data_IF_906957792934
#
_entry.id   IF_906957792934
#
_cell.length_a   1.000
_cell.length_b   1.000
_cell.length_c   1.000
_cell.angle_alpha   90.00
_cell.angle_beta   90.00
_cell.angle_gamma   90.00
#
_symmetry.space_group_name_H-M   'P 1'
#
loop_
_entity.id
_entity.type
_entity.pdbx_description
1 polymer ?
#
# COMPACT_ATOMS: atom_id res chain seq x y z
N UNK A 1 -1.00 -2.69 27.92
CA UNK A 1 -1.28 -2.42 29.10
C UNK A 1 -1.51 -0.90 29.00
N UNK A 2 -1.45 -0.13 28.33
CA UNK A 2 -1.73 1.79 28.09
C UNK A 2 -3.29 1.64 27.37
N UNK A 3 -3.23 0.89 26.46
CA UNK A 3 -4.50 1.15 25.79
C UNK A 3 -5.36 0.60 26.45
N UNK A 4 -5.64 -0.55 27.16
CA UNK A 4 -6.32 -1.12 28.36
C UNK A 4 -7.08 -0.79 29.38
N UNK A 5 -5.71 -0.04 29.54
CA UNK A 5 -5.87 1.25 30.94
C UNK A 5 -6.93 2.47 30.47
N UNK A 6 -6.37 2.83 29.50
CA UNK A 6 -7.25 4.22 28.73
C UNK A 6 -9.14 3.47 28.24
N UNK A 7 -8.91 2.34 27.88
CA UNK A 7 -10.70 1.96 27.56
C UNK A 7 -11.37 1.53 29.06
N UNK A 8 -10.79 0.98 29.71
CA UNK A 8 -11.21 0.20 31.33
C UNK A 8 -11.76 1.80 32.02
N UNK A 9 -10.45 3.02 31.59
CA UNK A 9 -10.81 4.58 32.20
C UNK A 9 -12.25 4.87 31.91
N UNK A 10 -12.35 5.13 30.59
CA UNK A 10 -12.86 5.82 29.09
C UNK A 10 -14.41 4.84 30.28
N UNK A 11 -14.89 3.58 30.23
CA UNK A 11 -15.97 2.68 30.66
C UNK A 11 -16.25 3.04 32.18
N UNK A 12 -15.29 3.18 32.84
CA UNK A 12 -15.44 3.53 34.20
C UNK A 12 -16.22 4.92 34.65
N UNK A 13 -15.74 5.70 33.95
CA UNK A 13 -16.46 7.22 33.39
C UNK A 13 -17.14 7.21 33.18
N UNK A 14 -18.18 6.26 32.08
CA UNK A 14 -19.08 6.51 31.69
C UNK A 14 -20.57 5.97 32.69
N UNK A 15 -20.11 4.51 33.01
CA UNK A 15 -20.53 3.87 34.33
C UNK A 15 -21.61 5.01 34.88
N UNK A 16 -20.26 5.80 35.87
CA UNK A 16 -20.54 6.59 37.14
C UNK A 16 -21.59 8.04 36.44
N UNK A 17 -21.40 8.45 34.89
CA UNK A 17 -22.11 9.47 34.73
C UNK A 17 -23.28 8.96 34.30
N UNK A 18 -23.87 7.48 33.93
CA UNK A 18 -24.96 7.02 34.03
C UNK A 18 -25.57 6.92 35.23
N UNK A 19 -24.72 6.17 35.65
CA UNK A 19 -25.23 6.44 37.27
C UNK A 19 -25.91 7.51 38.02
N UNK A 20 -25.07 8.55 38.10
CA UNK A 20 -25.63 9.91 38.42
C UNK A 20 -26.33 10.32 37.56
N UNK A 21 -26.47 10.09 36.33
CA UNK A 21 -27.98 10.56 35.62
C UNK A 21 -29.30 9.71 36.21
N UNK A 22 -29.01 8.38 36.51
CA UNK A 22 -30.17 7.64 37.05
C UNK A 22 -30.65 7.84 38.17
N UNK A 23 -29.55 8.48 39.20
CA UNK A 23 -29.58 8.89 40.57
C UNK A 23 -30.64 10.09 40.33
N UNK A 24 -30.13 10.89 39.71
CA UNK A 24 -30.91 12.11 39.50
C UNK A 24 -32.17 12.04 39.14
N UNK A 25 -31.94 11.43 37.88
CA UNK A 25 -33.75 10.98 37.56
C UNK A 25 -34.90 10.27 38.28
N UNK A 26 -33.99 9.43 39.27
CA UNK A 26 -34.70 9.24 40.10
C UNK A 26 -34.89 9.92 41.18
N UNK A 27 -34.15 10.80 41.70
CA UNK A 27 -34.24 11.67 42.58
C UNK A 27 -35.08 12.91 42.47
N UNK A 28 -35.71 12.68 40.84
CA UNK A 28 -36.37 14.56 40.92
C UNK A 28 -37.63 13.44 40.20
N UNK A 29 -37.93 12.30 40.00
CA UNK A 29 -38.92 11.54 39.95
C UNK A 29 -39.86 11.77 40.95
N UNK A 30 -38.89 11.34 42.46
CA UNK A 30 -39.28 11.34 43.92
C UNK A 30 -39.77 12.49 44.42
N UNK A 31 -39.14 13.77 43.96
CA UNK A 31 -39.39 15.37 44.21
C UNK A 31 -40.83 15.31 43.43
N UNK A 32 -41.04 14.89 42.60
CA UNK A 32 -42.00 15.06 41.57
C UNK A 32 -43.60 14.80 42.15
N UNK A 33 -43.18 13.44 42.83
CA UNK A 33 -44.34 12.47 43.71
C UNK A 33 -45.06 13.23 44.93
N UNK A 34 -44.10 14.31 45.40
CA UNK A 34 -43.88 14.86 46.85
C UNK A 34 -45.14 15.87 46.83
N UNK A 35 -46.00 16.39 45.49
CA UNK A 35 -46.39 17.42 45.37
C UNK A 35 -48.05 17.46 44.46
N UNK A 36 -48.45 16.29 44.77
CA UNK A 36 -50.03 16.44 44.31
C UNK A 36 -51.18 17.07 45.07
N UNK A 37 -51.34 18.68 44.89
CA UNK A 37 -52.29 19.31 45.79
C UNK A 37 -52.35 19.99 47.14
N UNK A 38 -51.19 21.05 47.78
CA UNK A 38 -51.45 21.73 48.68
C UNK A 38 -50.22 22.87 48.38
N UNK A 39 -49.83 23.78 47.66
CA UNK A 39 -49.96 24.67 48.13
C UNK A 39 -49.90 25.89 47.00
N UNK A 40 -50.60 26.84 46.87
CA UNK A 40 -50.72 28.25 45.82
C UNK A 40 -49.24 28.87 46.36
N UNK A 41 -48.51 27.66 45.48
CA UNK A 41 -46.87 28.93 45.32
C UNK A 41 -46.59 29.74 44.59
N UNK A 42 -46.78 30.92 44.93
CA UNK A 42 -47.07 32.42 43.52
C UNK A 42 -46.31 31.79 42.36
N UNK A 43 -46.29 31.68 41.24
CA UNK A 43 -45.86 31.46 40.14
C UNK A 43 -44.10 31.44 40.37
N UNK A 44 -43.13 31.29 39.60
CA UNK A 44 -41.78 31.04 39.55
C UNK A 44 -41.36 32.37 39.69
N UNK A 45 -41.83 32.95 38.40
CA UNK A 45 -41.49 34.61 38.01
C UNK A 45 -42.09 35.86 38.66
N UNK A 46 -43.16 35.64 40.27
CA UNK A 46 -43.30 36.38 40.89
C UNK A 46 -43.31 36.27 42.10
N UNK A 47 -42.03 35.45 42.33
CA UNK A 47 -41.47 34.86 43.70
C UNK A 47 -40.58 35.97 43.73
N UNK A 48 -40.30 37.24 44.84
CA UNK A 48 -39.13 37.90 44.95
C UNK A 48 -37.96 37.41 44.81
N UNK A 49 -37.37 37.81 43.84
CA UNK A 49 -35.86 37.20 43.26
C UNK A 49 -34.64 37.46 44.71
N UNK A 50 -33.46 37.03 44.78
CA UNK A 50 -32.71 37.26 45.56
C UNK A 50 -32.40 39.10 45.68
N UNK A 51 -31.97 39.35 46.86
CA UNK A 51 -31.71 41.04 47.32
C UNK A 51 -30.27 41.25 46.80
N UNK A 52 -29.96 41.99 46.34
CA UNK A 52 -28.83 42.43 46.07
C UNK A 52 -27.87 41.69 47.00
N UNK A 53 -27.50 42.33 48.37
CA UNK A 53 -26.70 41.96 49.24
C UNK A 53 -26.10 39.86 48.65
N UNK A 54 -27.41 39.14 48.51
CA UNK A 54 -27.36 37.30 48.31
C UNK A 54 -27.01 37.71 46.99
N UNK A 55 -27.10 38.80 46.26
CA UNK A 55 -26.73 38.49 44.90
C UNK A 55 -25.36 38.75 44.46
N UNK A 56 -24.64 39.82 44.89
CA UNK A 56 -23.43 40.45 44.68
C UNK A 56 -22.28 39.46 46.17
N UNK A 57 -23.20 38.70 46.91
CA UNK A 57 -22.03 37.89 47.97
C UNK A 57 -22.14 36.66 47.18
N UNK A 58 -23.13 36.08 48.36
CA UNK A 58 -23.36 34.41 48.38
C UNK A 58 -23.14 33.68 46.12
N UNK A 59 -24.19 34.27 46.11
CA UNK A 59 -24.57 33.83 44.76
C UNK A 59 -23.60 34.26 43.76
N UNK A 60 -23.18 35.25 43.66
CA UNK A 60 -21.82 35.54 42.50
C UNK A 60 -20.57 34.45 43.32
N UNK A 61 -20.17 35.14 44.19
CA UNK A 61 -19.04 34.14 44.44
C UNK A 61 -19.24 32.52 44.07
N UNK A 62 -20.11 31.73 44.68
CA UNK A 62 -20.38 30.95 44.43
C UNK A 62 -20.32 30.12 42.43
N UNK A 63 -20.90 31.56 41.75
CA UNK A 63 -20.52 31.17 40.40
C UNK A 63 -19.21 31.63 40.03
N UNK A 64 -19.01 32.68 40.19
CA UNK A 64 -17.59 32.84 40.12
C UNK A 64 -16.17 31.78 40.55
N UNK A 65 -16.73 30.51 41.56
CA UNK A 65 -15.66 29.70 42.25
C UNK A 65 -15.90 28.62 41.20
N UNK A 66 -17.30 28.50 40.89
CA UNK A 66 -17.62 27.60 39.45
C UNK A 66 -16.91 28.06 37.99
N UNK A 67 -16.60 29.47 37.73
CA UNK A 67 -16.11 29.97 36.95
C UNK A 67 -14.48 29.57 37.05
N UNK A 68 -13.82 30.30 37.70
CA UNK A 68 -12.48 29.42 37.72
C UNK A 68 -12.23 27.68 38.45
N UNK A 69 -13.01 27.31 38.45
CA UNK A 69 -13.09 25.78 38.61
C UNK A 69 -12.91 25.03 37.07
N UNK A 70 -13.62 25.67 36.47
CA UNK A 70 -13.74 25.61 35.26
C UNK A 70 -12.45 26.10 33.99
N UNK A 71 -12.13 27.30 34.44
CA UNK A 71 -11.19 27.45 34.24
C UNK A 71 -9.60 26.56 34.54
N UNK A 72 -9.21 26.48 35.32
CA UNK A 72 -8.84 25.58 35.85
C UNK A 72 -8.52 24.03 35.01
N UNK A 73 -9.52 23.38 35.21
CA UNK A 73 -9.97 22.30 34.18
C UNK A 73 -9.40 22.59 32.67
N UNK A 74 -9.98 23.52 31.67
CA UNK A 74 -9.29 23.82 30.89
C UNK A 74 -8.08 24.01 30.81
N UNK A 75 -6.95 25.18 31.48
CA UNK A 75 -5.93 25.54 31.76
C UNK A 75 -5.19 24.20 32.14
N UNK A 76 -5.76 22.98 32.65
CA UNK A 76 -4.72 21.83 32.55
C UNK A 76 -5.29 20.77 32.01
N UNK A 77 -6.32 20.49 31.60
CA UNK A 77 -6.80 19.50 30.04
C UNK A 77 -6.12 20.10 29.01
N UNK A 78 -5.96 20.96 28.41
CA UNK A 78 -5.54 21.54 27.00
C UNK A 78 -4.00 21.32 27.14
N UNK A 79 -2.98 21.51 27.85
CA UNK A 79 -1.94 21.18 27.98
C UNK A 79 -1.34 19.86 27.88
N UNK A 80 -2.33 19.26 28.80
CA UNK A 80 -2.45 17.96 28.33
C UNK A 80 -2.65 17.01 27.75
N UNK A 81 -4.02 17.64 27.06
CA UNK A 81 -4.05 17.19 25.97
C UNK A 81 -3.37 17.19 24.74
N UNK A 82 -2.44 18.46 24.54
CA UNK A 82 -1.41 18.60 23.77
C UNK A 82 0.00 17.63 23.56
N UNK A 83 0.00 17.18 25.19
CA UNK A 83 1.53 16.35 25.32
C UNK A 83 1.01 15.08 24.79
N UNK A 84 -0.08 14.35 24.61
CA UNK A 84 -0.50 13.29 24.69
C UNK A 84 -0.85 13.50 22.49
N UNK A 85 -1.39 14.45 22.12
CA UNK A 85 -1.31 14.80 20.61
C UNK A 85 -0.35 13.85 19.83
N UNK A 86 0.95 13.87 19.74
CA UNK A 86 1.62 12.86 19.17
C UNK A 86 1.24 11.55 18.72
N UNK A 87 1.04 10.87 20.07
CA UNK A 87 0.76 9.64 20.31
C UNK A 87 -0.82 9.06 19.46
N UNK A 88 -1.63 10.40 19.24
CA UNK A 88 -2.44 10.27 19.18
C UNK A 88 -2.90 10.45 17.59
N UNK A 89 -2.35 11.15 17.20
CA UNK A 89 -1.59 11.24 15.79
C UNK A 89 -1.00 9.79 14.99
N UNK A 90 -0.50 9.39 15.67
CA UNK A 90 0.15 7.71 15.36
C UNK A 90 -0.69 7.27 15.56
N UNK A 91 -1.66 7.21 16.39
CA UNK A 91 -2.72 5.69 16.53
C UNK A 91 -3.58 6.23 14.95
N UNK A 92 -3.91 7.18 14.83
CA UNK A 92 -4.87 7.61 14.17
C UNK A 92 -4.12 7.37 12.37
N UNK A 93 -2.82 7.78 12.23
CA UNK A 93 -2.35 7.06 11.23
C UNK A 93 -1.96 5.30 10.38
N UNK A 94 -2.21 5.06 12.37
CA UNK A 94 -2.18 3.09 12.10
C UNK A 94 -3.31 2.78 11.67
N UNK A 95 -4.34 3.21 12.33
CA UNK A 95 -5.35 2.87 12.46
C UNK A 95 -5.99 3.32 10.66
N UNK A 96 -5.44 4.26 10.30
CA UNK A 96 -6.15 4.98 8.80
C UNK A 96 -5.38 3.62 7.55
N UNK A 97 -3.82 3.04 8.18
CA UNK A 97 -3.31 2.44 7.08
C UNK A 97 -4.04 0.91 7.51
N UNK A 98 -4.34 0.21 8.17
CA UNK A 98 -5.04 -0.83 8.52
C UNK A 98 -6.96 -0.50 7.97
N UNK A 99 -6.97 0.37 8.27
CA UNK A 99 -8.30 0.45 7.15
C UNK A 99 -8.48 0.55 5.94
N UNK A 100 -7.68 1.40 5.42
CA UNK A 100 -7.31 1.56 4.02
C UNK A 100 -6.56 -0.07 3.61
N UNK A 101 -5.67 -0.62 4.19
CA UNK A 101 -5.35 -1.71 3.58
C UNK A 101 -6.74 -3.16 3.67
N UNK A 102 -7.77 -2.60 4.72
CA UNK A 102 -8.64 -4.19 4.88
C UNK A 102 -9.53 -3.64 3.63
N UNK A 103 -9.85 -2.10 3.26
CA UNK A 103 -10.86 -1.97 2.22
C UNK A 103 -10.03 -2.56 0.88
N UNK A 104 -8.57 -2.20 0.63
CA UNK A 104 -8.20 -2.45 -0.47
C UNK A 104 -7.84 -3.79 -0.59
N UNK A 105 -7.99 -4.64 0.50
CA UNK A 105 -7.99 -6.38 0.63
C UNK A 105 -9.29 -6.69 -0.48
N UNK A 106 -10.35 -6.08 0.14
CA UNK A 106 -11.45 -6.74 -0.26
C UNK A 106 -11.93 -6.10 -1.72
N UNK A 107 -11.08 -5.00 -1.91
CA UNK A 107 -11.17 -4.59 -3.44
C UNK A 107 -10.22 -5.76 -4.64
N UNK A 108 -9.03 -5.87 -3.98
CA UNK A 108 -8.46 -6.96 -3.98
C UNK A 108 -8.90 -8.62 -4.69
N UNK A 109 -9.66 -8.77 -3.86
CA UNK A 109 -10.25 -10.15 -3.64
C UNK A 109 -10.42 -10.45 -4.63
N UNK A 110 -10.75 -11.74 -5.03
CA UNK A 110 -11.57 -12.34 -6.04
C UNK A 110 -13.01 -12.51 -6.23
N UNK A 111 -13.58 -12.27 -7.53
CA UNK A 111 -14.74 -11.71 -8.07
C UNK A 111 -15.76 -13.01 -7.50
N UNK A 112 -15.59 -13.55 -6.99
CA UNK A 112 -16.62 -14.59 -5.87
C UNK A 112 -16.71 -14.26 -4.61
N UNK A 113 -16.13 -13.01 -3.52
CA UNK A 113 -16.07 -12.64 -2.75
C UNK A 113 -16.40 -10.99 -3.00
N UNK A 114 -16.90 -10.44 -4.11
CA UNK A 114 -16.92 -9.32 -4.07
C UNK A 114 -16.35 -8.59 -4.85
N UNK A 115 -14.68 -8.87 -4.72
CA UNK A 115 -13.65 -8.06 -5.40
C UNK A 115 -13.22 -7.75 -7.32
N UNK A 116 -12.44 -7.56 -7.11
CA UNK A 116 -11.98 -7.31 -8.92
C UNK A 116 -11.62 -8.01 -9.23
N UNK A 117 -11.04 -9.17 -8.61
CA UNK A 117 -10.18 -10.64 -9.38
C UNK A 117 -8.76 -10.35 -9.28
N UNK A 118 -8.35 -9.53 -8.94
CA UNK A 118 -6.79 -8.79 -8.85
C UNK A 118 -6.14 -10.47 -8.38
N UNK A 119 -6.67 -10.90 -7.12
CA UNK A 119 -6.37 -11.79 -6.24
C UNK A 119 -6.49 -13.38 -7.36
N UNK A 120 -7.41 -13.40 -7.68
CA UNK A 120 -7.81 -14.27 -8.89
C UNK A 120 -6.14 -14.25 -9.70
N UNK A 121 -6.13 -13.63 -10.70
CA UNK A 121 -5.31 -13.08 -11.69
C UNK A 121 -3.32 -13.34 -10.55
N UNK A 122 -2.92 -12.49 -9.73
CA UNK A 122 -1.75 -12.24 -8.89
C UNK A 122 -1.94 -13.31 -8.65
N UNK A 123 -2.41 -14.62 -7.93
CA UNK A 123 -1.79 -15.81 -7.11
C UNK A 123 -2.04 -15.36 -5.47
N UNK A 124 -3.63 -15.01 -5.26
CA UNK A 124 -4.36 -15.10 -4.67
C UNK A 124 -3.71 -13.55 -3.39
N UNK A 125 -4.68 -13.86 -2.24
CA UNK A 125 -4.11 -12.55 -1.39
C UNK A 125 -2.95 -12.44 -0.71
N UNK A 126 -1.76 -13.38 -1.13
CA UNK A 126 -0.38 -13.09 -1.04
C UNK A 126 -0.02 -12.44 -2.05
N UNK A 127 -0.33 -12.48 -3.21
CA UNK A 127 0.14 -11.69 -4.31
C UNK A 127 1.25 -12.50 -5.02
N UNK A 128 1.33 -13.79 -4.63
CA UNK A 128 2.38 -14.70 -5.12
C UNK A 128 2.82 -14.73 -6.63
N UNK A 129 2.44 -14.24 -7.82
CA UNK A 129 1.95 -14.48 -9.02
C UNK A 129 1.05 -15.62 -9.37
N UNK A 130 0.25 -15.80 -10.28
CA UNK A 130 -0.64 -16.51 -10.90
C UNK A 130 -0.68 -16.65 -12.49
N UNK A 131 -1.74 -17.10 -12.57
CA UNK A 131 -2.16 -16.89 -14.09
C UNK A 131 -3.50 -16.92 -14.45
N UNK A 132 -3.35 -15.47 -15.68
CA UNK A 132 -4.59 -15.20 -16.35
C UNK A 132 -4.80 -15.87 -17.81
N UNK A 133 -5.98 -16.27 -17.84
CA UNK A 133 -6.61 -16.30 -19.41
C UNK A 133 -6.81 -15.22 -20.61
N UNK A 134 -5.64 -15.33 -21.54
CA UNK A 134 -6.34 -14.48 -22.54
C UNK A 134 -6.32 -14.88 -23.84
N UNK A 135 -6.96 -14.14 -24.69
CA UNK A 135 -7.33 -14.20 -26.02
C UNK A 135 -6.25 -13.39 -26.70
N UNK A 136 -5.38 -14.23 -27.53
CA UNK A 136 -4.13 -13.58 -28.63
C UNK A 136 -4.69 -13.21 -30.00
N UNK A 137 -4.84 -12.36 -30.78
CA UNK A 137 -5.50 -12.25 -32.24
C UNK A 137 -4.23 -12.82 -32.90
N UNK A 138 -3.64 -13.69 -33.66
CA UNK A 138 -3.04 -13.35 -35.29
C UNK A 138 -2.72 -12.60 -35.34
N UNK A 139 -1.87 -11.58 -35.66
CA UNK A 139 -2.04 -9.90 -36.67
C UNK A 139 -1.92 -10.74 -38.00
N UNK A 140 -1.54 -11.78 -38.73
CA UNK A 140 -1.43 -11.90 -40.00
C UNK A 140 -2.93 -12.97 -40.40
N UNK A 141 -3.07 -13.80 -39.67
CA UNK A 141 -4.45 -14.43 -40.00
C UNK A 141 -6.15 -14.00 -39.40
N UNK A 142 -6.04 -13.31 -38.60
CA UNK A 142 -6.63 -12.68 -38.10
C UNK A 142 -7.71 -14.10 -36.62
N UNK A 143 -7.22 -15.03 -36.42
CA UNK A 143 -7.42 -16.08 -35.75
C UNK A 143 -7.14 -15.88 -34.04
N UNK A 144 -7.97 -16.18 -33.31
CA UNK A 144 -7.86 -16.21 -31.89
C UNK A 144 -7.55 -17.31 -31.33
N UNK A 145 -6.50 -17.39 -30.22
CA UNK A 145 -6.75 -18.47 -29.23
C UNK A 145 -6.47 -18.21 -27.82
N UNK A 146 -6.56 -18.70 -27.34
CA UNK A 146 -6.49 -18.58 -26.12
C UNK A 146 -5.10 -19.01 -25.38
N UNK A 147 -4.66 -18.16 -24.67
CA UNK A 147 -3.33 -18.35 -23.57
C UNK A 147 -3.51 -18.41 -22.06
N UNK A 148 -2.51 -18.96 -21.61
CA UNK A 148 -2.39 -18.51 -20.04
C UNK A 148 -1.41 -17.92 -19.83
N UNK A 149 -1.77 -16.51 -19.46
CA UNK A 149 -0.96 -15.45 -18.97
C UNK A 149 -0.42 -15.79 -18.18
N UNK A 150 1.30 -15.74 -17.80
CA UNK A 150 1.66 -15.62 -16.41
C UNK A 150 1.52 -13.87 -15.97
N UNK A 151 1.01 -14.19 -15.00
CA UNK A 151 0.71 -12.77 -14.11
C UNK A 151 1.76 -12.62 -12.94
N UNK A 152 2.52 -11.50 -12.84
CA UNK A 152 3.82 -11.30 -12.15
C UNK A 152 2.91 -11.46 -10.18
N UNK A 153 4.12 -11.73 -9.36
CA UNK A 153 3.87 -11.52 -8.01
C UNK A 153 3.90 -10.20 -7.57
N UNK A 154 3.10 -9.90 -6.91
CA UNK A 154 2.55 -8.48 -6.35
C UNK A 154 3.14 -7.92 -5.34
N UNK A 155 3.80 -9.33 -4.39
CA UNK A 155 3.94 -9.11 -3.01
C UNK A 155 6.13 -8.42 -3.14
N UNK A 156 6.49 -8.06 -4.72
CA UNK A 156 7.42 -7.62 -4.47
C UNK A 156 7.46 -6.12 -5.49
N UNK A 157 6.19 -6.00 -5.85
CA UNK A 157 5.85 -4.98 -6.68
C UNK A 157 7.01 -3.38 -6.53
N UNK A 158 6.65 -3.22 -5.05
CA UNK A 158 7.70 -1.97 -4.53
C UNK A 158 9.18 -2.18 -4.65
N UNK A 159 9.50 -3.22 -4.74
CA UNK A 159 11.46 -3.20 -4.87
C UNK A 159 11.47 -2.37 -6.15
N UNK A 160 10.69 -2.58 -7.53
CA UNK A 160 11.34 -2.15 -8.59
C UNK A 160 10.04 -1.30 -8.80
N UNK A 161 8.93 -0.97 -8.41
CA UNK A 161 8.41 0.48 -8.59
C UNK A 161 8.21 1.92 -7.60
N UNK A 162 7.50 2.94 -7.92
CA UNK A 162 7.14 3.78 -6.76
C UNK A 162 5.91 3.85 -6.66
N UNK A 163 5.33 4.24 -5.72
CA UNK A 163 3.95 4.02 -5.73
C UNK A 163 3.03 4.78 -7.04
N UNK A 164 4.05 5.82 -7.31
CA UNK A 164 3.13 6.45 -8.51
C UNK A 164 3.06 5.57 -9.82
N UNK A 165 4.14 5.33 -10.07
CA UNK A 165 4.10 3.92 -11.36
C UNK A 165 3.06 3.05 -10.97
N UNK A 166 3.13 1.99 -10.00
CA UNK A 166 1.96 1.23 -9.66
C UNK A 166 0.61 1.96 -9.57
N UNK A 167 0.58 3.08 -9.19
CA UNK A 167 -0.58 3.69 -9.53
C UNK A 167 -1.13 3.95 -10.63
N UNK A 168 0.05 4.34 -11.76
CA UNK A 168 0.15 4.67 -13.07
C UNK A 168 -0.78 2.96 -13.97
N UNK A 169 -0.54 2.24 -13.39
CA UNK A 169 -0.38 0.72 -13.96
C UNK A 169 -1.61 0.49 -13.59
N UNK A 170 -2.30 1.07 -11.90
CA UNK A 170 -3.49 0.50 -11.85
C UNK A 170 -4.80 1.40 -12.68
N UNK A 171 -4.61 2.69 -12.73
CA UNK A 171 -5.33 3.29 -13.38
C UNK A 171 -5.40 2.91 -15.00
N UNK A 172 -4.18 2.74 -15.34
CA UNK A 172 -4.29 2.58 -17.47
C UNK A 172 -4.02 1.35 -17.33
N UNK A 173 -3.89 0.58 -16.90
CA UNK A 173 -3.46 -1.17 -17.45
C UNK A 173 -2.51 -1.30 -17.57
N UNK A 174 -1.81 -2.22 -18.26
CA UNK A 174 -0.93 -2.58 -18.94
C UNK A 174 -1.29 -3.34 -20.36
N UNK A 175 -1.17 -2.43 -21.64
CA UNK A 175 -1.57 -2.55 -22.84
C UNK A 175 -0.78 -4.08 -23.05
N UNK A 176 -1.24 -4.84 -24.42
CA UNK A 176 -0.81 -6.31 -24.69
C UNK A 176 -0.85 -7.34 -23.66
N UNK A 177 -1.59 -7.09 -22.74
CA UNK A 177 -1.44 -7.79 -21.07
C UNK A 177 -3.07 -8.40 -21.13
N UNK A 178 -3.39 -9.18 -20.18
CA UNK A 178 -4.91 -9.50 -19.65
C UNK A 178 -4.63 -8.19 -17.96
N UNK A 179 -3.94 -6.94 -18.28
CA UNK A 179 -3.80 -6.20 -16.94
C UNK A 179 -4.80 -4.48 -17.12
N UNK A 180 -6.27 -5.23 -17.79
CA UNK A 180 -7.11 -4.21 -17.65
C UNK A 180 -7.12 -2.66 -16.80
N UNK A 181 -7.02 -1.71 -17.48
CA UNK A 181 -7.39 -0.16 -16.42
C UNK A 181 -8.37 -0.33 -15.49
N UNK A 182 -8.14 0.03 -14.18
CA UNK A 182 -8.85 -0.16 -13.01
C UNK A 182 -9.46 1.48 -12.81
N UNK A 183 -8.46 2.13 -12.60
CA UNK A 183 -8.64 3.76 -12.35
C UNK A 183 -9.61 4.08 -13.57
N UNK A 184 -10.76 4.95 -12.83
CA UNK A 184 -11.85 5.55 -13.78
C UNK A 184 -10.94 6.90 -14.71
N UNK A 185 -10.02 7.08 -14.66
CA UNK A 185 -9.39 8.26 -15.38
C UNK A 185 -8.53 7.20 -16.72
N UNK A 186 -8.44 6.22 -16.68
CA UNK A 186 -8.31 5.01 -17.66
C UNK A 186 -9.15 4.31 -18.07
N UNK A 187 -10.73 4.66 -17.60
CA UNK A 187 -11.58 3.52 -18.08
C UNK A 187 -12.52 2.91 -17.16
N UNK A 188 -11.50 2.32 -16.11
CA UNK A 188 -12.10 1.46 -14.89
C UNK A 188 -12.88 1.76 -14.61
N UNK A 189 -13.46 0.80 -13.21
CA UNK A 189 -14.20 1.06 -12.42
C UNK A 189 -13.76 2.04 -11.17
N UNK A 190 -12.67 1.80 -10.82
CA UNK A 190 -12.10 2.51 -9.24
C UNK A 190 -12.18 4.11 -9.64
N UNK A 191 -12.51 4.45 -8.24
CA UNK A 191 -12.29 5.97 -8.20
C UNK A 191 -11.03 5.85 -7.53
N UNK A 192 -10.11 7.27 -7.35
CA UNK A 192 -9.31 7.55 -6.81
C UNK A 192 -8.82 7.19 -5.20
N UNK A 193 -9.95 7.06 -4.46
CA UNK A 193 -9.58 6.52 -3.35
C UNK A 193 -9.24 5.52 -3.17
N UNK A 194 -10.23 4.40 -3.69
CA UNK A 194 -10.33 3.22 -4.15
C UNK A 194 -9.40 2.51 -4.99
N UNK A 195 -8.31 3.06 -5.67
CA UNK A 195 -6.59 2.95 -5.64
C UNK A 195 -6.00 3.27 -4.74
N UNK A 196 -6.22 4.08 -4.06
CA UNK A 196 -5.41 4.11 -2.84
C UNK A 196 -5.69 2.78 -2.28
N UNK A 197 -6.29 2.95 -1.47
CA UNK A 197 -7.06 1.64 -0.87
C UNK A 197 -6.17 0.49 -1.04
N UNK A 198 -6.50 0.11 -2.45
CA UNK A 198 -5.77 -1.12 -3.56
C UNK A 198 -4.51 -0.85 -2.99
N UNK A 199 -3.67 0.43 -3.13
CA UNK A 199 -2.36 0.50 -2.86
C UNK A 199 -1.57 0.67 -1.65
N UNK A 200 -2.37 0.65 -0.74
CA UNK A 200 -2.02 0.42 0.82
C UNK A 200 -2.03 -1.11 1.19
N UNK A 201 -3.20 -2.09 0.49
CA UNK A 201 -3.29 -3.32 0.69
C UNK A 201 -1.88 -3.70 0.05
N UNK A 202 -1.66 -3.48 -1.32
CA UNK A 202 -0.40 -3.95 -2.09
C UNK A 202 0.76 -3.93 -1.12
N UNK A 203 1.23 -2.41 -0.14
CA UNK A 203 2.07 -2.37 0.45
C UNK A 203 2.45 -3.16 1.82
N UNK A 204 0.86 -3.87 1.81
CA UNK A 204 0.61 -4.51 3.25
C UNK A 204 1.27 -5.67 3.15
N UNK A 205 1.02 -6.41 1.60
CA UNK A 205 1.48 -7.70 1.21
C UNK A 205 3.19 -7.96 0.57
N UNK A 206 3.76 -7.44 0.51
CA UNK A 206 5.34 -7.07 0.75
C UNK A 206 5.82 -8.45 1.25
N UNK A 207 6.92 -8.80 0.95
CA UNK A 207 8.04 -9.72 1.10
C UNK A 207 8.60 -8.27 1.91
N UNK A 208 9.36 -8.71 3.27
CA UNK A 208 10.18 -7.74 4.02
C UNK A 208 11.21 -7.65 3.05
N UNK A 209 11.94 -6.32 3.03
CA UNK A 209 13.48 -6.08 2.89
C UNK A 209 14.55 -6.50 4.19
N UNK A 210 15.62 -6.93 4.25
CA UNK A 210 16.60 -7.13 4.56
C UNK A 210 17.33 -5.50 4.24
N UNK A 211 17.82 -5.22 6.00
CA UNK A 211 19.05 -4.11 5.44
C UNK A 211 18.51 -2.71 5.12
N UNK A 212 17.44 -2.43 4.86
CA UNK A 212 16.61 -1.30 5.37
C UNK A 212 17.94 0.09 5.56
N UNK A 213 17.60 1.10 5.16
CA UNK A 213 18.88 2.29 5.25
C UNK A 213 18.45 2.80 6.29
N UNK A 214 17.06 2.84 6.88
CA UNK A 214 16.83 3.63 7.97
C UNK A 214 16.35 2.53 8.96
N UNK A 215 17.09 2.41 10.24
CA UNK A 215 16.95 1.49 11.18
C UNK A 215 15.62 1.83 11.68
N UNK A 216 14.72 0.85 12.46
CA UNK A 216 13.29 0.56 12.26
C UNK A 216 11.91 1.67 11.33
N UNK A 217 12.68 1.10 10.32
CA UNK A 217 12.07 1.81 9.12
C UNK A 217 11.06 0.52 8.81
N UNK A 218 9.67 0.32 8.74
CA UNK A 218 8.75 -0.71 8.10
C UNK A 218 9.27 -1.40 6.74
N UNK A 219 9.76 -2.72 7.28
CA UNK A 219 10.88 -3.30 6.34
C UNK A 219 10.08 -3.42 5.04
N UNK A 220 8.71 -3.50 5.02
CA UNK A 220 7.95 -3.38 3.82
C UNK A 220 8.36 -2.49 2.62
N UNK A 221 8.85 -1.77 2.77
CA UNK A 221 8.79 -0.59 1.98
C UNK A 221 9.73 0.39 2.43
N UNK A 222 10.76 -0.08 3.41
CA UNK A 222 11.44 0.85 4.00
C UNK A 222 12.80 1.13 2.38
N UNK A 223 13.11 2.75 2.40
CA UNK A 223 14.30 3.15 1.36
C UNK A 223 15.34 2.33 1.35
N UNK A 224 15.87 1.93 0.87
CA UNK A 224 17.34 1.16 0.38
C UNK A 224 16.63 -0.27 0.55
N UNK A 225 17.97 -0.83 1.07
CA UNK A 225 17.23 -3.00 1.65
C UNK A 225 17.34 -3.70 0.16
N UNK A 226 17.33 -4.84 0.45
CA UNK A 226 17.39 -5.52 -1.12
C UNK A 226 15.81 -7.31 -0.28
N UNK A 227 16.20 -7.33 -1.19
CA UNK A 227 15.19 -9.20 -1.15
C UNK A 227 15.89 -9.92 -0.08
N UNK A 228 15.11 -10.51 0.58
CA UNK A 228 15.95 -11.48 1.61
C UNK A 228 16.82 -12.58 0.85
N UNK A 229 18.08 -12.45 1.63
CA UNK A 229 19.02 -13.29 0.55
C UNK A 229 18.54 -14.81 0.53
N UNK A 230 18.13 -15.32 1.06
CA UNK A 230 17.15 -16.67 1.01
C UNK A 230 16.86 -16.78 -0.40
N UNK A 231 16.02 -15.39 -0.88
CA UNK A 231 15.03 -15.84 -1.97
C UNK A 231 16.18 -15.05 -2.97
N UNK A 232 17.28 -14.19 -2.99
CA UNK A 232 18.21 -14.08 -3.74
C UNK A 232 19.06 -15.64 -4.21
N UNK A 233 19.68 -16.34 -2.89
CA UNK A 233 19.99 -17.59 -3.38
C UNK A 233 18.89 -18.80 -4.14
N UNK A 234 17.84 -18.78 -3.58
CA UNK A 234 16.49 -19.50 -4.95
C UNK A 234 16.97 -18.71 -5.82
N UNK A 235 17.15 -17.62 -6.52
CA UNK A 235 16.88 -17.41 -7.79
C UNK A 235 18.19 -17.67 -8.88
N UNK A 236 19.39 -17.65 -7.83
CA UNK A 236 20.69 -18.60 -8.04
C UNK A 236 20.41 -19.89 -8.50
N UNK A 237 20.11 -20.61 -7.35
CA UNK A 237 19.60 -21.76 -7.51
C UNK A 237 18.98 -22.68 -8.50
N UNK A 238 17.88 -21.55 -9.09
CA UNK A 238 17.11 -22.50 -10.31
C UNK A 238 17.51 -21.90 -11.32
N UNK A 239 18.22 -21.18 -11.59
CA UNK A 239 19.32 -20.53 -12.60
C UNK A 239 20.59 -21.15 -12.70
N UNK A 240 20.69 -22.03 -11.96
CA UNK A 240 22.39 -22.77 -12.25
C UNK A 240 21.56 -23.86 -12.50
N UNK A 241 20.79 -24.31 -12.15
CA UNK A 241 19.27 -25.58 -12.19
C UNK A 241 18.99 -26.07 -13.55
N UNK A 242 18.46 -24.86 -13.81
CA UNK A 242 17.87 -24.85 -15.84
C UNK A 242 19.29 -25.13 -16.52
N UNK A 243 20.50 -23.96 -15.84
CA UNK A 243 21.62 -24.37 -17.41
C UNK A 243 22.52 -25.98 -16.98
N UNK A 244 22.04 -26.87 -16.02
CA UNK A 244 22.41 -27.61 -14.83
C UNK A 244 21.62 -28.85 -16.56
N UNK A 245 20.21 -28.70 -16.41
CA UNK A 245 19.44 -29.03 -16.99
C UNK A 245 19.34 -28.87 -18.52
N UNK A 246 20.54 -28.11 -19.47
CA UNK A 246 20.53 -27.60 -20.74
C UNK A 246 19.72 -26.69 -21.43
N UNK A 247 18.76 -26.38 -20.71
CA UNK A 247 17.22 -25.53 -20.73
C UNK A 247 18.41 -24.12 -21.78
N UNK A 248 18.94 -23.39 -20.81
CA UNK A 248 19.87 -22.79 -21.44
C UNK A 248 21.43 -22.72 -20.87
N UNK A 249 22.25 -21.79 -22.12
CA UNK A 249 23.59 -22.15 -22.30
C UNK A 249 23.98 -21.20 -21.12
N UNK A 250 23.90 -20.50 -20.75
CA UNK A 250 24.70 -19.69 -19.84
C UNK A 250 23.93 -19.59 -18.45
N UNK A 251 24.48 -18.90 -17.22
CA UNK A 251 23.75 -18.48 -16.21
C UNK A 251 23.35 -16.90 -16.37
N UNK A 252 23.27 -16.15 -17.02
CA UNK A 252 23.12 -14.66 -17.66
C UNK A 252 21.50 -14.96 -18.46
N UNK A 253 21.72 -15.85 -19.35
CA UNK A 253 20.70 -16.19 -20.46
C UNK A 253 19.01 -17.11 -19.69
N UNK A 254 19.72 -17.86 -18.29
CA UNK A 254 18.87 -18.45 -17.57
C UNK A 254 18.11 -17.93 -16.46
N UNK A 255 18.83 -16.57 -16.01
CA UNK A 255 18.40 -15.12 -15.34
C UNK A 255 17.76 -14.26 -16.50
N UNK A 256 17.85 -14.55 -17.52
CA UNK A 256 17.53 -13.22 -18.53
C UNK A 256 15.84 -13.89 -18.59
N UNK A 257 15.58 -15.02 -18.83
CA UNK A 257 14.75 -16.04 -18.77
C UNK A 257 13.50 -16.47 -17.37
N UNK A 258 13.72 -15.92 -16.37
CA UNK A 258 13.66 -17.18 -15.38
C UNK A 258 11.92 -16.55 -15.02
N UNK A 259 11.85 -17.59 -14.81
CA UNK A 259 10.05 -18.12 -14.49
C UNK A 259 9.57 -17.51 -13.12
N UNK A 260 10.48 -17.54 -11.80
CA UNK A 260 10.29 -17.53 -10.70
C UNK A 260 9.43 -16.39 -10.30
N UNK A 261 8.52 -16.31 -9.53
CA UNK A 261 7.62 -15.13 -9.57
C UNK A 261 6.62 -14.62 -10.44
N UNK A 262 6.33 -15.24 -11.05
CA UNK A 262 5.70 -15.07 -12.65
C UNK A 262 6.27 -14.34 -13.62
N UNK A 263 7.46 -14.40 -13.36
CA UNK A 263 8.50 -13.56 -14.36
C UNK A 263 9.06 -11.97 -13.32
N UNK A 264 8.92 -12.11 -12.69
CA UNK A 264 9.06 -10.63 -11.69
C UNK A 264 10.72 -10.40 -11.99
N UNK A 265 11.43 -11.40 -11.67
CA UNK A 265 12.62 -11.20 -11.72
C UNK A 265 13.41 -11.58 -13.49
N UNK A 266 12.70 -11.51 -14.68
CA UNK A 266 12.97 -11.68 -16.09
C UNK A 266 12.86 -10.92 -16.71
N UNK A 267 13.92 -10.56 -17.22
CA UNK A 267 13.98 -9.62 -18.20
C UNK A 267 13.32 -9.98 -19.65
N UNK A 268 13.20 -11.12 -20.11
CA UNK A 268 12.67 -11.52 -21.34
C UNK A 268 10.96 -11.04 -21.10
N UNK A 269 10.21 -11.45 -19.82
CA UNK A 269 9.07 -10.72 -20.04
C UNK A 269 8.77 -9.61 -20.39
N UNK A 270 9.66 -7.96 -20.59
CA UNK A 270 9.18 -7.13 -21.49
C UNK A 270 10.11 -7.28 -22.34
N UNK A 271 11.40 -8.27 -22.90
CA UNK A 271 11.85 -7.88 -23.89
C UNK A 271 12.05 -8.86 -24.78
N UNK A 272 10.82 -9.75 -24.83
CA UNK A 272 11.05 -11.40 -25.55
C UNK A 272 9.26 -11.14 -25.91
N UNK A 273 9.00 -11.19 -26.63
CA UNK A 273 7.59 -11.59 -27.33
C UNK A 273 7.10 -12.98 -27.04
N UNK A 274 5.87 -13.25 -26.25
CA UNK A 274 5.55 -14.40 -26.31
C UNK A 274 6.23 -15.13 -25.23
N UNK A 275 7.09 -14.36 -24.30
CA UNK A 275 7.72 -14.97 -23.39
C UNK A 275 6.56 -15.37 -21.74
N UNK A 276 5.53 -14.36 -21.98
CA UNK A 276 4.56 -14.59 -20.62
C UNK A 276 3.64 -15.58 -20.95
N UNK A 277 3.61 -16.02 -21.65
CA UNK A 277 2.50 -17.02 -22.36
C UNK A 277 3.20 -18.27 -22.63
N UNK A 278 4.42 -18.70 -22.85
CA UNK A 278 4.87 -20.01 -23.31
C UNK A 278 5.23 -20.30 -24.39
N UNK A 279 5.23 -19.24 -25.46
CA UNK A 279 5.45 -19.31 -26.55
C UNK A 279 6.69 -17.57 -26.95
N UNK A 280 7.60 -17.84 -26.15
CA UNK A 280 8.95 -17.02 -26.29
C UNK A 280 9.52 -17.44 -27.93
N UNK A 281 9.39 -15.85 -28.73
CA UNK A 281 10.00 -15.86 -30.33
C UNK A 281 11.29 -15.33 -29.70
N UNK A 282 12.15 -14.44 -30.31
CA UNK A 282 13.72 -14.32 -30.12
C UNK A 282 14.03 -13.55 -29.11
N UNK A 283 14.57 -14.20 -28.32
CA UNK A 283 14.88 -14.04 -26.89
C UNK A 283 15.54 -12.52 -27.30
N UNK A 284 15.11 -11.46 -26.41
CA UNK A 284 15.52 -10.24 -26.57
C UNK A 284 14.76 -9.15 -28.03
N UNK A 285 14.25 -10.26 -28.28
CA UNK A 285 13.50 -9.36 -29.50
C UNK A 285 13.15 -8.02 -29.88
N UNK A 286 12.25 -7.86 -28.37
CA UNK A 286 11.56 -6.79 -28.66
C UNK A 286 10.10 -7.33 -27.92
N UNK A 287 9.60 -6.78 -27.14
CA UNK A 287 7.91 -6.29 -27.21
C UNK A 287 7.58 -5.62 -26.49
N UNK A 288 7.40 -4.88 -25.26
CA UNK A 288 7.00 -4.31 -24.24
C UNK A 288 7.90 -3.46 -23.94
N UNK A 289 9.46 -3.89 -24.15
CA UNK A 289 10.50 -3.31 -24.21
C UNK A 289 11.37 -3.13 -25.03
N UNK A 290 12.52 -2.44 -25.53
CA UNK A 290 13.11 -2.45 -27.14
C UNK A 290 13.74 -3.78 -27.00
N UNK A 291 13.85 -3.77 -28.72
CA UNK A 291 14.97 -4.85 -28.93
C UNK A 291 16.05 -4.47 -28.23
N UNK A 292 16.87 -5.81 -28.03
CA UNK A 292 17.89 -5.88 -27.40
C UNK A 292 19.05 -6.40 -28.27
N UNK A 293 18.69 -7.40 -29.07
CA UNK A 293 19.70 -8.05 -29.96
C UNK A 293 20.60 -6.86 -31.10
N UNK A 294 21.42 -8.17 -31.87
CA UNK A 294 22.43 -7.34 -32.82
C UNK A 294 23.29 -6.16 -32.24
N UNK A 295 23.59 -6.18 -31.05
CA UNK A 295 24.81 -5.30 -30.14
C UNK A 295 23.71 -4.01 -30.06
N UNK A 296 22.33 -3.89 -30.24
CA UNK A 296 21.27 -3.11 -29.47
C UNK A 296 21.98 -2.27 -28.64
N UNK A 297 22.04 -3.01 -27.47
CA UNK A 297 22.20 -2.90 -26.22
C UNK A 297 23.77 -2.28 -25.92
N UNK A 298 24.34 -2.41 -26.61
CA UNK A 298 25.76 -2.23 -26.95
C UNK A 298 26.31 -1.03 -27.85
N UNK A 299 25.62 -0.70 -28.27
CA UNK A 299 25.26 0.78 -28.75
C UNK A 299 24.42 1.56 -28.01
N UNK A 300 23.57 1.15 -27.35
CA UNK A 300 23.07 2.08 -26.11
C UNK A 300 23.70 2.28 -24.72
N UNK A 301 24.82 1.37 -24.77
CA UNK A 301 24.87 1.52 -23.45
C UNK A 301 26.84 1.10 -23.40
N UNK A 302 27.61 1.67 -24.45
CA UNK A 302 29.05 2.03 -24.69
C UNK A 302 29.89 1.04 -23.44
N UNK A 303 29.69 1.76 -22.43
CA UNK A 303 30.00 1.10 -21.11
C UNK A 303 29.39 0.50 -20.43
N UNK A 304 30.05 -1.25 -20.11
CA UNK A 304 29.35 -2.36 -19.70
C UNK A 304 28.51 -1.30 -17.90
N UNK A 305 28.94 -0.93 -17.35
CA UNK A 305 29.08 -0.20 -15.90
C UNK A 305 27.36 0.56 -16.21
N UNK A 306 27.40 1.71 -17.08
CA UNK A 306 26.17 2.36 -17.13
C UNK A 306 25.00 1.57 -17.62
N UNK A 307 25.09 0.65 -18.14
CA UNK A 307 24.05 -0.66 -18.39
C UNK A 307 23.74 -1.51 -16.99
N UNK A 308 25.00 -1.99 -16.30
CA UNK A 308 24.44 -2.09 -15.14
C UNK A 308 23.73 -1.10 -13.88
N UNK A 309 23.90 -0.32 -14.11
CA UNK A 309 23.50 1.13 -13.41
C UNK A 309 22.33 1.53 -13.72
N UNK A 310 21.94 1.30 -15.16
CA UNK A 310 20.51 1.73 -15.17
C UNK A 310 19.69 0.33 -15.06
N UNK A 311 19.88 -0.96 -15.13
CA UNK A 311 19.46 -1.89 -14.84
C UNK A 311 19.05 -1.87 -13.06
N UNK A 312 20.23 -1.36 -12.32
CA UNK A 312 19.82 -1.12 -10.86
C UNK A 312 18.75 -0.49 -10.59
N UNK A 313 19.00 0.93 -11.51
CA UNK A 313 18.12 2.18 -11.42
C UNK A 313 16.66 1.93 -11.69
N UNK A 314 16.59 1.40 -12.75
CA UNK A 314 15.58 1.34 -13.52
C UNK A 314 15.14 2.67 -14.81
N UNK A 315 14.15 2.96 -15.50
CA UNK A 315 14.13 4.21 -16.12
C UNK A 315 13.12 5.01 -15.75
N UNK A 316 13.44 6.07 -15.35
CA UNK A 316 12.43 7.41 -14.83
C UNK A 316 12.31 8.38 -16.31
N UNK A 317 10.95 8.68 -16.20
CA UNK A 317 10.35 9.69 -16.80
C UNK A 317 11.04 10.45 -17.15
N UNK A 318 11.41 11.20 -18.85
CA UNK A 318 11.97 11.92 -19.33
C UNK A 318 13.37 12.32 -18.98
N UNK A 319 14.03 11.15 -17.90
CA UNK A 319 15.60 11.46 -17.78
C UNK A 319 16.36 10.48 -19.03
N UNK A 320 17.45 11.00 -19.45
CA UNK A 320 18.11 10.54 -19.87
C UNK A 320 18.99 9.36 -19.88
N UNK A 321 19.15 8.30 -20.20
CA UNK A 321 19.87 6.66 -20.22
C UNK A 321 21.06 6.25 -21.66
N UNK A 322 21.74 5.75 -20.62
CA UNK A 322 22.56 5.51 -22.30
C UNK A 322 22.92 6.83 -23.44
N UNK A 323 23.53 6.32 -24.31
CA UNK A 323 23.42 7.38 -25.56
C UNK A 323 22.64 8.04 -25.69
N UNK A 324 21.25 7.91 -26.15
CA UNK A 324 20.43 8.82 -26.90
C UNK A 324 18.98 8.14 -26.53
N UNK A 325 18.80 7.53 -25.35
CA UNK A 325 17.77 6.84 -24.86
C UNK A 325 16.57 8.24 -23.76
N UNK A 326 15.43 8.16 -23.49
CA UNK A 326 15.04 8.84 -22.77
C UNK A 326 14.27 7.80 -22.31
N UNK A 327 14.30 8.01 -20.84
CA UNK A 327 13.12 6.60 -19.94
C UNK A 327 11.94 7.31 -19.75
N UNK A 328 11.18 5.98 -19.69
CA UNK A 328 9.09 6.29 -19.51
C UNK A 328 8.99 6.18 -18.34
N UNK A 329 9.46 5.76 -17.08
CA UNK A 329 9.11 4.64 -16.41
C UNK A 329 8.73 3.36 -16.20
N UNK A 330 8.69 2.56 -17.40
CA UNK A 330 8.31 1.69 -17.59
C UNK A 330 9.44 0.51 -17.23
N UNK A 331 10.78 0.58 -17.50
CA UNK A 331 11.40 0.05 -17.10
C UNK A 331 12.01 0.30 -15.79
N UNK A 332 11.53 -1.57 -15.28
CA UNK A 332 11.73 -1.32 -13.29
C UNK A 332 12.98 -1.36 -12.81
N UNK A 333 12.94 -0.59 -11.79
CA UNK A 333 14.51 -0.99 -11.05
C UNK A 333 15.02 -2.33 -10.76
N UNK A 334 15.93 -3.14 -10.75
CA UNK A 334 16.08 -4.58 -10.19
C UNK A 334 17.41 -4.41 -9.73
N UNK A 335 17.99 -2.98 -8.54
CA UNK A 335 18.97 -3.44 -7.74
C UNK A 335 18.43 -3.75 -6.13
N UNK A 336 17.71 -3.30 -5.95
CA UNK A 336 16.90 -4.20 -4.69
C UNK A 336 16.24 -5.62 -5.05
N UNK A 337 16.11 -6.25 -5.64
CA UNK A 337 15.68 -7.21 -6.04
C UNK A 337 16.78 -8.79 -6.42
N UNK A 338 17.74 -7.82 -7.09
CA UNK A 338 19.10 -9.11 -7.74
C UNK A 338 20.49 -8.78 -7.37
N UNK A 339 21.01 -9.49 -6.65
CA UNK A 339 22.37 -9.41 -6.92
C UNK A 339 23.27 -8.61 -7.61
N UNK A 340 24.86 -8.13 -7.24
CA UNK A 340 25.49 -7.37 -8.33
C UNK A 340 26.05 -8.61 -9.27
N UNK A 341 26.45 -9.48 -8.95
CA UNK A 341 26.59 -10.88 -10.05
C UNK A 341 25.95 -11.52 -10.35
N UNK A 342 24.67 -11.64 -10.14
CA UNK A 342 23.42 -11.56 -10.95
C UNK A 342 23.13 -10.43 -12.39
N UNK A 343 22.69 -9.35 -11.91
CA UNK A 343 22.84 -8.50 -12.66
C UNK A 343 24.70 -8.19 -13.72
N UNK A 344 25.24 -8.34 -13.30
CA UNK A 344 26.72 -8.32 -14.06
C UNK A 344 26.45 -9.58 -15.33
N UNK A 345 25.69 -10.79 -14.73
CA UNK A 345 25.65 -12.30 -15.44
C UNK A 345 24.80 -11.40 -16.77
N UNK A 346 22.91 -11.13 -15.79
CA UNK A 346 22.31 -10.66 -17.15
C UNK A 346 23.08 -9.76 -17.97
N UNK A 347 24.26 -8.64 -17.58
CA UNK A 347 24.73 -8.09 -18.72
C UNK A 347 25.40 -8.04 -19.77
N UNK A 348 26.03 -9.63 -19.42
CA UNK A 348 27.27 -9.83 -20.05
C UNK A 348 26.82 -11.18 -21.40
N UNK A 349 25.06 -11.70 -20.37
CA UNK A 349 24.71 -12.05 -21.94
C UNK A 349 24.23 -11.22 -22.93
N UNK A 350 23.15 -10.30 -22.32
CA UNK A 350 22.20 -9.30 -22.90
C UNK A 350 22.95 -8.17 -24.10
N UNK A 351 24.61 -7.96 -23.92
CA UNK A 351 25.75 -7.70 -24.48
C UNK A 351 26.11 -8.22 -25.42
N UNK A 352 25.68 -9.87 -25.24
CA UNK A 352 26.08 -10.64 -26.43
C UNK A 352 24.69 -11.09 -27.61
N UNK A 353 23.55 -10.71 -27.40
CA UNK A 353 22.60 -11.13 -28.19
C UNK A 353 22.63 -9.87 -29.46
#
# INVERSE_FOLDING_TARGET
>A
MFADTTTNLAWFFLIIALIGWALYGLANIRKSRAEIGSEIKLAANRKPYYDDEVLEGKKIERTQLIGIAFLAIVTLALPLYWILEPGRQEGAKNGWEHRFASWGSRLYDVTANGGFNCAGCHGGTKGAGGAAVYALTDSKTGEVREVSWKSPALNTIFYRFSQSEVRFILEYGRPFSPMSPWGVVGGGPMNEQQIETVLAYLKSIQIPRENCAVLDADPRICDGGHLPKEKQDEITAEAERLVAAGTYSSFGEALFNLDLGGGNYSCARCHTKGWSYGDPQITGGGALGPNLTGGSSVRQFPVKNDMINFIKGGSEYGKRYGEQGQGSGRMPAFGAMLTDEQINAIVDYVRGL
#
